data_IF_541488554389
#
_entry.id   IF_541488554389
#
_cell.length_a   1.000
_cell.length_b   1.000
_cell.length_c   1.000
_cell.angle_alpha   90.00
_cell.angle_beta   90.00
_cell.angle_gamma   90.00
#
_symmetry.space_group_name_H-M   'P 1'
#
loop_
_entity.id
_entity.type
_entity.pdbx_description
1 polymer ?
#
# COMPACT_ATOMS: atom_id res chain seq x y z
N UNK A 1 18.89 1.32 -34.68
CA UNK A 1 19.23 2.03 -33.87
C UNK A 1 18.03 2.71 -33.55
N UNK A 2 17.00 2.85 -34.93
CA UNK A 2 15.20 3.28 -34.34
C UNK A 2 14.51 2.67 -33.88
N UNK A 3 14.84 1.43 -33.15
CA UNK A 3 14.12 0.24 -32.19
C UNK A 3 14.18 0.57 -30.89
N UNK A 4 15.30 1.33 -30.14
CA UNK A 4 15.40 1.64 -28.86
C UNK A 4 14.85 2.96 -28.74
N UNK A 5 14.73 3.92 -29.70
CA UNK A 5 14.33 5.09 -29.68
C UNK A 5 12.54 4.67 -29.61
N UNK A 6 11.91 4.20 -30.63
CA UNK A 6 10.73 3.34 -30.21
C UNK A 6 9.83 2.66 -29.59
N UNK A 7 11.12 2.26 -28.51
CA UNK A 7 10.13 1.36 -27.54
C UNK A 7 10.71 2.36 -26.43
N UNK A 8 11.35 3.36 -25.54
CA UNK A 8 11.21 4.49 -25.08
C UNK A 8 10.66 5.56 -25.06
N UNK A 9 9.70 5.87 -26.53
CA UNK A 9 8.70 6.38 -26.83
C UNK A 9 7.48 5.95 -26.47
N UNK A 10 7.44 4.39 -26.42
CA UNK A 10 6.09 3.81 -26.23
C UNK A 10 6.09 3.63 -24.23
N UNK A 11 7.47 3.45 -24.07
CA UNK A 11 7.72 3.28 -22.92
C UNK A 11 6.60 4.85 -21.46
N UNK A 12 7.43 5.93 -22.39
CA UNK A 12 6.91 7.20 -22.23
C UNK A 12 5.66 7.49 -22.23
N UNK A 13 4.86 7.17 -23.18
CA UNK A 13 3.74 6.80 -23.94
C UNK A 13 2.47 6.32 -22.84
N UNK A 14 3.19 5.32 -22.30
CA UNK A 14 2.35 4.55 -21.14
C UNK A 14 2.35 4.64 -20.09
N UNK A 15 3.24 6.00 -19.74
CA UNK A 15 3.06 6.02 -17.84
C UNK A 15 2.11 6.97 -18.06
N UNK A 16 1.01 6.59 -16.64
CA UNK A 16 0.37 7.34 -16.09
C UNK A 16 0.73 9.12 -16.33
N UNK A 17 -0.60 9.67 -16.87
CA UNK A 17 -0.63 10.92 -17.21
C UNK A 17 -1.60 11.83 -16.17
N UNK A 18 -2.15 11.15 -15.51
CA UNK A 18 -3.03 11.25 -13.89
C UNK A 18 -1.77 11.70 -12.96
N UNK A 19 -2.70 12.23 -11.96
CA UNK A 19 -1.54 12.18 -10.75
C UNK A 19 -2.25 11.20 -9.57
N UNK A 20 -1.73 10.85 -8.67
CA UNK A 20 -2.42 10.14 -7.66
C UNK A 20 -3.58 10.58 -7.17
N UNK A 21 -3.48 12.09 -6.78
CA UNK A 21 -4.51 12.71 -6.02
C UNK A 21 -6.09 12.75 -7.15
N UNK A 22 -5.57 12.77 -8.89
CA UNK A 22 -6.94 13.53 -9.63
C UNK A 22 -6.48 12.54 -10.83
N UNK A 23 -7.99 12.24 -11.22
CA UNK A 23 -8.53 11.00 -12.16
C UNK A 23 -8.29 11.85 -13.43
N UNK A 24 -7.89 11.35 -14.34
CA UNK A 24 -7.83 12.09 -15.76
C UNK A 24 -8.36 11.03 -17.03
N UNK A 25 -9.78 11.08 -17.63
CA UNK A 25 -10.12 11.33 -18.94
C UNK A 25 -9.35 10.71 -20.01
N UNK A 26 -7.80 10.72 -20.16
CA UNK A 26 -7.32 10.41 -20.79
C UNK A 26 -6.30 9.10 -20.48
N UNK A 27 -6.95 8.97 -19.15
CA UNK A 27 -5.83 7.47 -18.68
C UNK A 27 -6.90 6.61 -17.95
N UNK A 28 -8.06 6.71 -18.73
CA UNK A 28 -9.33 5.64 -18.25
C UNK A 28 -9.16 4.49 -18.25
N UNK A 29 -8.14 3.28 -18.37
CA UNK A 29 -7.75 1.89 -17.81
C UNK A 29 -7.34 1.86 -16.83
N UNK A 30 -6.20 3.32 -16.82
CA UNK A 30 -5.06 3.07 -15.30
C UNK A 30 -5.81 3.39 -14.18
N UNK A 31 -6.90 4.63 -14.29
CA UNK A 31 -7.87 5.05 -13.66
C UNK A 31 -8.69 4.09 -12.77
N UNK A 32 -9.31 3.75 -13.66
CA UNK A 32 -10.31 2.04 -13.64
C UNK A 32 -9.64 1.14 -12.49
N UNK A 33 -8.53 0.38 -12.97
CA UNK A 33 -7.78 -0.31 -12.52
C UNK A 33 -7.66 0.15 -10.73
N UNK A 34 -7.12 1.62 -10.56
CA UNK A 34 -6.80 2.07 -9.33
C UNK A 34 -8.19 2.20 -8.38
N UNK A 35 -9.29 2.51 -9.10
CA UNK A 35 -10.73 2.58 -8.61
C UNK A 35 -10.87 1.45 -7.86
N UNK A 36 -11.01 0.12 -8.78
CA UNK A 36 -11.16 -1.37 -8.85
C UNK A 36 -10.74 -1.89 -7.52
N UNK A 37 -8.80 -1.10 -7.51
CA UNK A 37 -8.56 -1.74 -5.97
C UNK A 37 -8.50 -1.31 -4.82
N UNK A 38 -9.09 0.55 -4.91
CA UNK A 38 -9.81 0.86 -3.44
C UNK A 38 -11.18 0.15 -3.34
N UNK A 39 -11.72 0.02 -4.32
CA UNK A 39 -13.04 -0.49 -4.14
C UNK A 39 -12.87 -2.19 -3.45
N UNK A 40 -11.77 -2.81 -3.87
CA UNK A 40 -11.65 -4.19 -3.70
C UNK A 40 -11.31 -3.61 -1.85
N UNK A 41 -9.88 -3.22 -1.47
CA UNK A 41 -9.69 -2.59 -0.05
C UNK A 41 -10.96 -2.50 0.45
N UNK A 42 -11.94 -1.63 0.23
CA UNK A 42 -13.06 -1.82 1.27
C UNK A 42 -14.15 -2.60 1.31
N UNK A 43 -14.09 -3.88 -0.05
CA UNK A 43 -15.05 -5.20 0.31
C UNK A 43 -14.37 -5.97 0.99
N UNK A 44 -12.85 -5.94 0.83
CA UNK A 44 -12.41 -7.22 1.88
C UNK A 44 -12.41 -6.92 2.91
N UNK A 45 -13.25 -6.11 3.63
CA UNK A 45 -13.28 -5.93 5.04
C UNK A 45 -14.64 -6.26 5.59
N UNK A 46 -15.63 -6.83 4.65
CA UNK A 46 -16.85 -7.77 4.87
C UNK A 46 -15.53 -9.04 4.68
N UNK A 47 -15.97 -9.56 5.95
CA UNK A 47 -15.58 -11.39 6.11
C UNK A 47 -16.09 -12.07 5.20
N UNK A 48 -17.69 -11.84 4.97
CA UNK A 48 -18.19 -12.82 3.43
C UNK A 48 -17.42 -12.65 2.31
N UNK A 49 -17.32 -11.37 1.69
CA UNK A 49 -16.39 -11.46 0.63
C UNK A 49 -14.97 -11.84 0.95
N UNK A 50 -14.49 -11.40 1.81
CA UNK A 50 -12.82 -11.85 2.02
C UNK A 50 -12.76 -13.32 2.24
N UNK A 51 -13.36 -14.25 2.25
CA UNK A 51 -13.54 -15.80 2.11
C UNK A 51 -14.19 -16.21 0.80
N UNK A 52 -15.13 -15.36 0.16
CA UNK A 52 -15.14 -16.02 -1.45
C UNK A 52 -14.01 -15.54 -2.17
N UNK A 53 -12.98 -14.23 -1.95
CA UNK A 53 -12.16 -13.68 -2.60
C UNK A 53 -11.23 -14.62 -2.79
N UNK A 54 -10.83 -15.19 -1.44
CA UNK A 54 -9.38 -16.09 -0.77
C UNK A 54 -9.60 -17.00 -1.55
N UNK A 55 -10.61 -17.33 -1.30
CA UNK A 55 -11.37 -19.09 -1.77
C UNK A 55 -11.23 -19.49 -3.24
N UNK A 56 -11.19 -18.38 -4.02
CA UNK A 56 -11.08 -18.25 -5.11
C UNK A 56 -9.80 -18.05 -5.87
N UNK A 57 -8.70 -19.67 -6.64
CA UNK A 57 -7.37 -18.83 -6.59
C UNK A 57 -6.94 -18.01 -7.39
N UNK A 58 -7.94 -18.15 -9.11
CA UNK A 58 -7.42 -17.03 -9.89
C UNK A 58 -7.61 -15.68 -9.60
N UNK A 59 -8.45 -15.59 -8.36
CA UNK A 59 -8.50 -14.51 -7.63
C UNK A 59 -6.86 -13.89 -7.04
N UNK A 60 -5.63 -14.51 -6.17
CA UNK A 60 -4.59 -14.50 -5.88
C UNK A 60 -3.79 -14.58 -7.14
N UNK A 61 -3.93 -15.35 -8.20
CA UNK A 61 -3.09 -15.07 -9.23
C UNK A 61 -3.41 -13.40 -9.60
N UNK A 62 -4.07 -13.12 -9.90
CA UNK A 62 -4.27 -11.73 -10.54
C UNK A 62 -3.40 -10.78 -9.65
N UNK A 63 -4.29 -10.73 -8.07
CA UNK A 63 -3.73 -10.08 -6.78
C UNK A 63 -1.83 -9.90 -7.26
N UNK A 64 -1.27 -11.08 -7.61
CA UNK A 64 0.32 -11.39 -7.47
C UNK A 64 0.79 -10.79 -8.68
N UNK A 65 0.51 -10.87 -9.67
CA UNK A 65 0.37 -10.01 -11.10
C UNK A 65 0.34 -8.58 -11.24
N UNK A 66 -0.91 -8.26 -10.33
CA UNK A 66 -0.75 -7.00 -10.13
C UNK A 66 0.33 -5.98 -8.75
N UNK A 67 1.12 -7.02 -7.83
CA UNK A 67 1.99 -6.70 -6.94
C UNK A 67 3.03 -6.72 -8.37
N UNK A 68 3.35 -6.54 -9.18
CA UNK A 68 4.81 -7.19 -10.26
C UNK A 68 5.10 -5.38 -9.94
N UNK A 69 6.96 -5.62 -9.63
CA UNK A 69 7.45 -4.29 -9.40
C UNK A 69 7.44 -3.31 -10.08
N UNK A 70 7.16 -3.75 -11.64
CA UNK A 70 7.17 -2.80 -12.84
C UNK A 70 5.63 -1.89 -12.71
N UNK A 71 4.45 -2.59 -12.29
CA UNK A 71 3.57 -1.99 -12.47
C UNK A 71 3.55 -0.67 -11.45
N UNK A 72 2.40 -0.08 -11.57
CA UNK A 72 2.38 1.52 -10.83
C UNK A 72 2.41 1.26 -8.95
N UNK A 73 2.95 2.27 -8.75
CA UNK A 73 3.44 1.81 -7.01
C UNK A 73 2.29 2.32 -6.70
N UNK A 74 1.38 3.11 -6.68
CA UNK A 74 -0.21 3.74 -6.27
C UNK A 74 -0.92 2.27 -6.77
N UNK A 75 -1.02 1.25 -7.55
CA UNK A 75 -1.78 0.35 -7.60
C UNK A 75 -1.40 -0.63 -6.44
N UNK A 76 -0.23 -0.92 -6.39
CA UNK A 76 0.57 -1.71 -5.71
C UNK A 76 0.24 -1.33 -4.24
N UNK A 77 0.63 -0.03 -3.32
CA UNK A 77 0.27 0.06 -2.31
C UNK A 77 -1.19 -0.08 -2.00
N UNK A 78 -2.04 -0.30 -2.91
CA UNK A 78 -3.28 -0.39 -2.79
C UNK A 78 -3.75 -1.93 -2.46
N UNK A 79 -3.12 -2.73 -3.32
CA UNK A 79 -3.02 -4.09 -3.22
C UNK A 79 -2.52 -4.72 -1.73
N UNK A 80 -1.25 -3.86 -1.78
CA UNK A 80 -0.88 -4.32 -0.22
C UNK A 80 -2.04 -4.13 0.84
N UNK A 81 -2.41 -2.38 0.56
CA UNK A 81 -3.44 -2.70 2.06
C UNK A 81 -4.82 -3.75 1.66
N UNK A 82 -5.35 -4.33 0.72
CA UNK A 82 -6.14 -5.04 0.43
C UNK A 82 -5.56 -5.99 1.01
N UNK A 83 -4.36 -7.13 0.43
CA UNK A 83 -3.80 -8.01 1.44
C UNK A 83 -3.57 -7.51 3.08
N UNK A 84 -2.99 -6.58 3.23
CA UNK A 84 -3.04 -6.66 4.93
C UNK A 84 -4.36 -6.48 5.45
N UNK A 85 -5.46 -6.60 5.09
CA UNK A 85 -6.76 -6.48 5.72
C UNK A 85 -6.98 -8.14 5.77
N UNK A 86 -6.69 -8.84 4.75
CA UNK A 86 -6.92 -9.92 4.43
C UNK A 86 -5.70 -10.93 5.39
N UNK A 87 -4.88 -10.48 5.30
CA UNK A 87 -3.65 -11.01 6.40
C UNK A 87 -3.80 -10.78 7.80
N UNK A 88 -5.21 -9.90 8.32
CA UNK A 88 -4.98 -9.83 9.46
C UNK A 88 -6.16 -11.08 10.53
N UNK A 89 -6.80 -11.49 9.25
CA UNK A 89 -7.46 -12.71 9.48
C UNK A 89 -6.95 -13.66 9.63
N UNK A 90 -6.58 -14.67 10.40
CA UNK A 90 -5.54 -15.60 10.51
C UNK A 90 -5.41 -17.06 9.45
N UNK A 91 -7.66 -17.07 9.33
CA UNK A 91 -8.13 -18.15 8.55
C UNK A 91 -7.29 -18.16 6.97
N UNK A 92 -6.66 -17.26 6.68
CA UNK A 92 -6.70 -16.85 5.41
C UNK A 92 -5.11 -17.05 5.17
N UNK A 93 -4.22 -17.25 6.25
CA UNK A 93 -2.53 -17.38 6.35
C UNK A 93 -2.38 -19.15 5.78
N UNK A 94 -2.98 -19.88 5.46
CA UNK A 94 -2.91 -21.01 5.00
C UNK A 94 -2.58 -20.72 3.65
N UNK A 95 -3.94 -19.98 3.02
CA UNK A 95 -4.44 -19.57 1.28
C UNK A 95 -3.60 -19.15 1.02
N UNK A 96 -2.81 -17.85 1.44
CA UNK A 96 -1.72 -16.54 1.21
C UNK A 96 -0.87 -17.41 1.23
N UNK A 97 0.04 -18.22 2.15
CA UNK A 97 1.00 -18.92 2.14
C UNK A 97 0.93 -20.01 0.60
N UNK A 98 0.12 -20.92 0.26
CA UNK A 98 0.06 -21.34 -0.77
C UNK A 98 -0.05 -20.70 -2.11
N UNK A 99 -0.03 -19.74 -2.07
CA UNK A 99 -0.24 -18.54 -3.07
C UNK A 99 0.95 -18.02 -3.10
N UNK A 100 1.99 -17.98 -2.34
CA UNK A 100 3.04 -17.29 -2.21
C UNK A 100 3.18 -15.92 -2.18
N UNK A 101 2.25 -15.35 -1.36
CA UNK A 101 1.78 -14.22 -1.04
C UNK A 101 3.18 -13.38 -0.47
N UNK A 102 3.64 -14.30 1.11
CA UNK A 102 4.69 -14.06 1.90
C UNK A 102 6.21 -13.20 0.91
N UNK A 103 6.67 -14.69 -0.27
CA UNK A 103 8.03 -14.00 -0.95
C UNK A 103 7.66 -13.44 -2.21
N UNK A 104 6.08 -12.83 -2.87
CA UNK A 104 5.84 -11.92 -3.51
C UNK A 104 6.04 -10.92 -2.61
N UNK A 105 5.76 -10.46 -1.23
CA UNK A 105 5.85 -9.38 -0.73
C UNK A 105 7.31 -9.23 -0.46
N UNK A 106 7.48 -10.04 0.05
CA UNK A 106 9.50 -9.54 0.65
C UNK A 106 10.01 -9.11 -0.99
N UNK A 107 9.26 -9.76 -2.07
CA UNK A 107 10.66 -9.22 -3.25
C UNK A 107 10.32 -7.68 -3.55
N UNK A 108 8.80 -6.95 -3.09
CA UNK A 108 8.69 -5.60 -3.09
C UNK A 108 9.32 -5.20 -2.47
N UNK A 109 9.62 -5.55 -1.06
CA UNK A 109 10.39 -4.82 0.53
C UNK A 109 12.05 -4.98 -0.07
N UNK A 110 12.60 -5.60 -0.58
CA UNK A 110 14.31 -5.85 -0.77
C UNK A 110 14.73 -4.78 -1.95
N UNK A 111 13.79 -4.28 -2.96
CA UNK A 111 14.53 -3.27 -4.26
C UNK A 111 14.79 -1.82 -3.55
N UNK A 112 15.72 -1.31 -4.28
CA UNK A 112 16.02 -0.12 -3.89
C UNK A 112 14.99 1.03 -4.57
N UNK A 113 14.68 2.08 -3.67
CA UNK A 113 13.85 2.94 -3.54
C UNK A 113 13.01 3.69 -5.15
N UNK A 114 14.34 4.11 -5.64
CA UNK A 114 14.05 4.19 -6.86
C UNK A 114 13.52 3.72 -8.30
N UNK A 115 13.19 2.38 -7.89
CA UNK A 115 12.26 1.41 -8.58
C UNK A 115 10.66 1.95 -8.53
N UNK A 116 10.28 2.66 -6.99
CA UNK A 116 9.36 2.94 -7.25
C UNK A 116 9.09 4.91 -7.29
N UNK A 117 10.06 5.18 -7.62
CA UNK A 117 9.90 6.43 -8.31
C UNK A 117 8.93 6.62 -9.37
N UNK A 118 7.82 8.01 -9.22
CA UNK A 118 7.10 8.20 -10.29
C UNK A 118 7.64 9.90 -10.52
N UNK A 119 7.21 10.24 -11.93
CA UNK A 119 7.37 11.52 -12.18
C UNK A 119 6.40 12.53 -11.22
N UNK A 120 5.63 12.12 -10.46
CA UNK A 120 5.02 12.81 -9.54
C UNK A 120 5.12 12.53 -8.54
N UNK A 121 5.87 11.73 -7.73
CA UNK A 121 6.34 11.65 -6.28
C UNK A 121 7.14 10.49 -6.30
N UNK A 122 8.46 10.49 -5.30
CA UNK A 122 9.46 9.80 -4.68
C UNK A 122 9.10 8.66 -3.82
N UNK A 123 7.89 9.17 -2.86
CA UNK A 123 7.39 8.81 -1.57
C UNK A 123 6.86 7.21 -1.86
N UNK A 124 6.69 6.98 -2.72
CA UNK A 124 6.17 5.64 -2.79
C UNK A 124 7.07 4.38 -2.01
N UNK A 125 8.23 4.31 -1.89
CA UNK A 125 9.40 3.30 -1.77
C UNK A 125 8.61 2.76 -0.45
N UNK A 126 8.85 3.91 0.28
CA UNK A 126 8.31 4.14 1.60
C UNK A 126 7.19 3.18 2.37
N UNK A 127 6.18 3.72 1.05
CA UNK A 127 5.15 3.35 1.66
C UNK A 127 4.69 1.49 1.24
N UNK A 128 5.50 1.20 0.10
CA UNK A 128 5.12 -0.45 -0.59
C UNK A 128 5.95 -1.16 0.58
N UNK A 129 7.30 -0.72 0.78
CA UNK A 129 8.06 -1.16 1.93
C UNK A 129 6.98 -1.28 3.44
N UNK A 130 6.51 -0.43 4.08
CA UNK A 130 5.81 -0.11 5.36
C UNK A 130 4.32 -1.69 5.09
N UNK A 131 3.97 -1.02 4.24
CA UNK A 131 2.53 -2.07 3.77
C UNK A 131 2.92 -3.71 2.92
N UNK A 132 4.36 -4.02 2.62
CA UNK A 132 4.59 -4.81 2.55
C UNK A 132 4.94 -5.84 3.85
N UNK A 133 5.66 -5.14 4.90
CA UNK A 133 6.47 -5.89 6.16
C UNK A 133 5.11 -5.99 6.62
N UNK A 134 4.07 -4.89 6.94
CA UNK A 134 3.10 -5.29 7.67
C UNK A 134 2.17 -6.39 7.42
N UNK A 135 2.23 -6.84 6.41
CA UNK A 135 1.45 -8.21 6.09
C UNK A 135 2.47 -9.39 6.18
N UNK A 136 3.75 -9.51 6.34
CA UNK A 136 4.47 -10.53 6.61
C UNK A 136 4.06 -10.84 8.49
N UNK A 137 4.07 -9.45 8.77
CA UNK A 137 4.06 -9.62 10.19
C UNK A 137 2.76 -10.17 10.89
N UNK A 138 1.76 -9.53 10.16
CA UNK A 138 0.18 -10.04 10.36
C UNK A 138 0.27 -11.29 10.16
N UNK A 139 1.14 -12.03 9.59
CA UNK A 139 1.14 -13.58 8.74
C UNK A 139 2.19 -14.39 10.07
N UNK A 140 2.42 -13.69 10.85
CA UNK A 140 3.51 -13.95 11.99
C UNK A 140 5.22 -14.49 11.67
N UNK A 141 5.25 -13.78 10.33
CA UNK A 141 6.83 -14.08 9.43
C UNK A 141 7.80 -12.53 9.98
N UNK A 142 7.95 -12.29 11.63
CA UNK A 142 8.12 -10.97 11.32
C UNK A 142 10.14 -11.70 11.41
N UNK A 143 10.31 -12.64 11.67
CA UNK A 143 12.11 -12.61 11.22
C UNK A 143 12.35 -12.39 9.56
N UNK A 144 11.47 -12.25 8.55
CA UNK A 144 11.62 -12.04 7.36
C UNK A 144 11.95 -10.69 7.32
N UNK A 145 11.68 -9.51 7.98
CA UNK A 145 11.73 -8.16 8.20
C UNK A 145 12.58 -7.61 9.00
N UNK A 146 12.68 -8.29 10.44
CA UNK A 146 13.35 -7.40 11.53
C UNK A 146 14.58 -6.84 10.85
N UNK A 147 15.52 -7.01 9.82
CA UNK A 147 16.79 -6.43 9.60
C UNK A 147 16.54 -5.59 8.16
N UNK A 148 15.47 -5.72 7.82
CA UNK A 148 15.20 -4.88 6.39
C UNK A 148 13.88 -3.41 6.81
N UNK A 149 13.11 -3.58 7.83
CA UNK A 149 12.25 -2.08 7.43
C UNK A 149 11.92 -2.38 9.59
N UNK A 150 12.01 -1.16 9.46
CA UNK A 150 11.57 -0.68 10.71
C UNK A 150 10.19 -0.21 10.22
N UNK A 151 9.19 -1.11 11.36
CA UNK A 151 7.61 -0.89 10.85
C UNK A 151 7.23 0.48 11.25
N UNK A 152 7.90 1.21 12.41
CA UNK A 152 7.27 2.15 12.94
C UNK A 152 7.80 3.33 12.56
N UNK A 153 8.80 3.53 11.75
CA UNK A 153 9.37 4.57 11.53
C UNK A 153 8.77 5.06 10.63
N UNK A 154 7.61 5.01 9.64
CA UNK A 154 6.60 5.91 9.48
C UNK A 154 5.74 6.78 10.00
N UNK A 155 5.58 6.21 10.81
CA UNK A 155 4.05 6.71 11.65
C UNK A 155 4.41 7.96 12.17
N UNK A 156 6.22 8.23 12.25
CA UNK A 156 6.19 9.14 12.72
C UNK A 156 6.68 10.39 11.80
N UNK A 157 6.01 10.14 10.64
CA UNK A 157 6.00 11.32 9.38
C UNK A 157 5.35 11.87 9.42
N UNK A 158 5.48 12.91 9.43
CA UNK A 158 4.45 14.43 9.50
C UNK A 158 3.85 15.00 7.83
N UNK A 159 2.47 15.28 7.58
CA UNK A 159 2.55 15.67 6.50
C UNK A 159 3.64 16.86 5.65
N UNK A 160 3.89 16.95 5.03
CA UNK A 160 5.13 18.12 4.04
C UNK A 160 3.96 19.14 4.49
N UNK A 161 4.51 20.09 4.56
CA UNK A 161 3.80 21.68 4.30
C UNK A 161 3.49 21.73 2.54
N UNK A 162 1.94 21.96 2.23
CA UNK A 162 1.60 22.59 1.25
C UNK A 162 2.23 23.58 0.69
N UNK A 163 2.92 23.62 -0.65
CA UNK A 163 3.34 24.67 -1.29
C UNK A 163 2.90 24.61 -2.31
N UNK A 164 1.93 25.77 -3.05
CA UNK A 164 1.90 25.98 -4.11
C UNK A 164 3.03 26.10 -5.64
N UNK A 165 3.92 26.37 -5.04
CA UNK A 165 5.10 26.67 -6.23
C UNK A 165 5.72 25.23 -6.25
N UNK A 166 5.24 23.97 -5.24
CA UNK A 166 5.73 22.66 -5.23
C UNK A 166 4.74 21.93 -5.20
N UNK A 167 4.02 21.51 -6.64
CA UNK A 167 2.75 20.92 -6.85
C UNK A 167 2.92 19.36 -6.41
N UNK A 168 4.20 19.04 -6.30
CA UNK A 168 4.54 17.11 -5.48
C UNK A 168 3.91 17.17 -4.20
N UNK A 169 4.57 17.98 -3.42
CA UNK A 169 3.82 18.34 -2.19
C UNK A 169 2.55 18.03 -1.34
N UNK A 170 1.35 18.41 -2.50
CA UNK A 170 0.04 17.64 -2.04
C UNK A 170 -0.01 16.28 -2.79
N UNK A 171 0.66 15.81 -3.83
CA UNK A 171 0.65 14.49 -4.27
C UNK A 171 1.20 13.50 -3.01
N UNK A 172 2.50 14.11 -2.49
CA UNK A 172 3.43 13.31 -0.93
C UNK A 172 2.28 13.63 -0.25
N UNK A 173 1.67 13.75 -0.05
CA UNK A 173 0.93 14.11 1.62
C UNK A 173 -0.71 13.22 1.10
N UNK A 174 -1.16 13.57 -0.31
CA UNK A 174 -2.25 12.47 -0.61
C UNK A 174 -2.14 11.05 -0.48
N UNK A 175 -0.82 10.53 -0.54
CA UNK A 175 -0.39 9.01 -1.20
C UNK A 175 -0.08 8.69 0.31
N UNK A 176 0.54 9.35 1.88
CA UNK A 176 0.74 9.29 2.76
C UNK A 176 -0.30 9.20 3.31
N UNK A 177 -1.80 9.91 2.77
CA UNK A 177 -2.79 9.76 3.95
C UNK A 177 -3.47 8.57 2.98
N UNK A 178 -3.48 8.30 2.17
CA UNK A 178 -3.79 6.75 1.59
C UNK A 178 -2.95 5.73 1.77
N UNK A 179 -1.92 6.13 2.52
CA UNK A 179 -1.02 4.59 2.58
C UNK A 179 -1.52 4.10 4.26
N UNK A 180 -1.43 5.65 4.81
CA UNK A 180 -1.61 5.35 6.35
C UNK A 180 -2.67 5.42 7.15
N UNK A 181 -3.89 6.39 6.23
CA UNK A 181 -5.00 6.64 7.13
C UNK A 181 -4.71 7.45 8.26
N UNK A 182 -5.59 7.58 9.13
CA UNK A 182 -5.92 8.49 10.60
C UNK A 182 -5.81 7.63 11.62
N UNK A 183 -5.31 7.60 12.88
CA UNK A 183 -5.16 7.05 13.57
C UNK A 183 -6.60 6.66 14.03
N UNK A 184 -7.88 7.27 13.91
CA UNK A 184 -9.07 7.42 14.81
C UNK A 184 -9.91 7.45 13.55
N UNK A 185 -10.87 6.79 12.97
CA UNK A 185 -11.87 7.45 12.37
C UNK A 185 -13.24 7.10 13.20
N UNK A 186 -13.94 8.48 13.26
CA UNK A 186 -14.93 8.49 14.33
C UNK A 186 -16.24 9.32 13.50
N UNK A 187 -17.27 9.32 13.89
CA UNK A 187 -18.50 10.19 13.63
C UNK A 187 -18.38 11.18 15.10
N UNK A 188 -18.37 12.54 14.62
CA UNK A 188 -18.56 13.44 15.11
C UNK A 188 -19.90 13.30 16.57
N UNK A 189 -20.25 12.15 16.84
CA UNK A 189 -21.19 11.49 17.73
C UNK A 189 -21.13 10.34 18.77
N UNK A 190 -19.31 10.45 19.15
CA UNK A 190 -18.85 9.16 19.61
C UNK A 190 -18.95 8.06 19.84
N UNK A 191 -19.07 7.62 18.07
CA UNK A 191 -19.48 6.31 17.88
C UNK A 191 -17.81 6.24 16.99
N UNK A 192 -17.30 5.48 17.80
CA UNK A 192 -15.76 4.84 17.26
C UNK A 192 -15.99 3.99 15.78
N UNK A 193 -15.42 4.59 14.72
CA UNK A 193 -15.69 3.38 13.58
C UNK A 193 -14.70 2.88 13.05
N UNK A 194 -13.52 2.82 13.27
CA UNK A 194 -12.23 2.31 13.27
C UNK A 194 -10.78 2.77 13.61
N UNK A 195 -9.62 2.55 13.29
CA UNK A 195 -8.61 2.63 13.88
C UNK A 195 -7.72 1.87 13.45
N UNK A 196 -6.25 2.37 13.33
CA UNK A 196 -4.94 2.02 12.58
C UNK A 196 -4.77 0.94 13.92
N UNK A 197 -4.14 -0.43 13.70
CA UNK A 197 -3.96 -0.70 14.65
C UNK A 197 -2.65 -0.61 14.91
N UNK A 198 -1.26 -0.21 13.97
CA UNK A 198 -0.27 0.06 14.36
C UNK A 198 0.11 2.06 14.66
N UNK A 199 -0.78 2.49 14.68
CA UNK A 199 -0.66 3.66 15.65
C UNK A 199 -1.33 3.75 16.69
N UNK A 200 -1.81 2.98 17.23
CA UNK A 200 -2.93 2.35 18.24
C UNK A 200 -1.79 1.44 19.24
N UNK A 201 -1.09 1.04 18.66
CA UNK A 201 0.06 0.02 19.40
C UNK A 201 1.15 1.05 19.51
N UNK A 202 1.47 2.49 18.43
CA UNK A 202 2.77 2.68 19.08
C UNK A 202 2.39 4.26 19.88
N UNK A 203 0.91 4.26 19.84
CA UNK A 203 0.52 5.13 20.99
C UNK A 203 0.35 4.40 22.40
N UNK A 204 0.15 3.39 22.15
CA UNK A 204 0.46 2.33 23.87
C UNK A 204 1.46 2.66 24.10
N UNK A 205 2.34 2.04 23.32
CA UNK A 205 3.83 1.87 23.87
C UNK A 205 4.51 3.32 24.23
N UNK A 206 4.21 4.08 23.91
CA UNK A 206 4.81 5.37 24.18
C UNK A 206 4.44 5.62 25.31
N UNK A 207 2.91 5.79 25.89
CA UNK A 207 2.57 5.23 27.12
C UNK A 207 2.72 4.79 28.27
N UNK A 208 2.85 3.61 27.93
CA UNK A 208 3.99 2.41 29.37
C UNK A 208 5.21 2.50 29.18
N UNK A 209 6.14 3.26 28.14
CA UNK A 209 7.27 4.02 28.56
C UNK A 209 7.16 4.92 29.33
N UNK A 210 6.28 5.52 29.86
CA UNK A 210 5.89 7.41 30.39
C UNK A 210 5.71 6.60 31.92
N UNK A 211 5.04 5.26 31.85
CA UNK A 211 5.19 4.70 33.68
C UNK A 211 5.66 4.18 34.21
N UNK A 212 7.17 3.64 33.38
CA UNK A 212 7.99 3.22 34.08
C UNK A 212 9.18 3.93 33.91
N UNK A 213 9.11 5.10 34.55
CA UNK A 213 10.46 5.86 35.66
C UNK A 213 10.14 6.84 36.91
#
# INVERSE_FOLDING_TARGET
MRTHLDAHRKEFNNRPKCVPSTRSPLCTHHCVVILAARLLTILCQDHTFQLRFIGTKENLVIIIDMLNINNDPHLICLILQTLGVVALNPDSHDVLTQADIPDTVLHLILPADEMFYTNQTTKFARYVKHLGARILVYMGLLTKVSNKVNLFDILDVEPEPVDCDKPQSFENNFVHHMAIGETIVGTLWASFTGICIEKLLDELLKVNIIINF
#
